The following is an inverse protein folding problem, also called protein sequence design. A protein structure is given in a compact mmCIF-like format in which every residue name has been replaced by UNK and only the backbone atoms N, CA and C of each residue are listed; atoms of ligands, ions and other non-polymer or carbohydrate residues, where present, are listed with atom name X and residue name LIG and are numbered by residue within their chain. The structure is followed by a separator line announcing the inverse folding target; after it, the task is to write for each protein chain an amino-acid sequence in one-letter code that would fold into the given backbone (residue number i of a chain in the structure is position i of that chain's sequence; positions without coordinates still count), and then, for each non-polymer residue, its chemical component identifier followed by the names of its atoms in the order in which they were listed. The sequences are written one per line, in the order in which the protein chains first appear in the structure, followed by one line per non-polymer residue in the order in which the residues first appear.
data_IF_611350321520
#
_entry.id   IF_611350321520
#
_cell.length_a   1.000
_cell.length_b   1.000
_cell.length_c   1.000
_cell.angle_alpha   90.00
_cell.angle_beta   90.00
_cell.angle_gamma   90.00
#
_symmetry.space_group_name_H-M   'P 1'
#
loop_
_entity.id
_entity.type
_entity.pdbx_description
1 polymer ?
#
# COMPACT_ATOMS: atom_id res chain seq x y z
N UNK A 1 7.34 -72.17 18.77
CA UNK A 1 7.77 -70.91 17.84
C UNK A 1 6.98 -69.54 17.96
N UNK A 2 6.68 -68.76 19.34
CA UNK A 2 5.70 -67.59 18.91
C UNK A 2 6.40 -66.29 18.58
N UNK A 3 6.08 -66.17 17.25
CA UNK A 3 6.28 -64.50 16.96
C UNK A 3 5.66 -63.44 17.70
N UNK A 4 7.06 -62.63 18.13
CA UNK A 4 6.82 -61.80 18.67
C UNK A 4 6.55 -60.65 17.68
N UNK A 5 5.16 -59.58 17.69
CA UNK A 5 4.90 -58.35 16.51
C UNK A 5 5.60 -57.33 17.02
N UNK A 6 6.43 -56.77 16.70
CA UNK A 6 6.62 -55.33 17.14
C UNK A 6 6.00 -54.48 16.22
N UNK A 7 5.09 -53.48 16.79
CA UNK A 7 4.53 -52.50 16.22
C UNK A 7 5.43 -51.61 16.20
N UNK A 8 5.76 -51.02 15.33
CA UNK A 8 6.39 -49.70 14.85
C UNK A 8 5.72 -48.40 14.84
N UNK A 9 5.89 -47.80 15.46
CA UNK A 9 4.65 -46.51 16.39
C UNK A 9 5.61 -45.85 15.09
N UNK A 10 5.16 -45.10 13.94
CA UNK A 10 5.87 -43.95 13.19
C UNK A 10 5.18 -42.56 13.88
N UNK A 11 6.34 -42.27 14.64
CA UNK A 11 5.75 -40.70 14.67
C UNK A 11 5.92 -40.05 13.75
N UNK A 12 4.81 -39.31 13.44
CA UNK A 12 4.61 -38.42 12.24
C UNK A 12 4.71 -37.22 13.03
N UNK A 13 5.80 -35.77 12.74
CA UNK A 13 6.00 -34.87 12.94
C UNK A 13 4.48 -33.72 12.57
N UNK A 14 3.49 -33.11 13.65
CA UNK A 14 2.70 -32.72 13.11
C UNK A 14 2.62 -31.60 13.36
N UNK A 15 3.13 -30.86 12.00
CA UNK A 15 3.89 -29.32 11.98
C UNK A 15 2.24 -28.58 12.07
N UNK A 16 2.02 -28.19 13.47
CA UNK A 16 0.72 -27.28 13.57
C UNK A 16 1.44 -26.03 12.73
N UNK A 17 0.47 -25.94 11.60
CA UNK A 17 0.51 -24.69 10.98
C UNK A 17 0.14 -23.60 11.85
N UNK A 18 0.61 -22.53 12.63
CA UNK A 18 -0.37 -21.57 13.40
C UNK A 18 -1.06 -21.00 12.25
N UNK A 19 -2.80 -20.67 12.63
CA UNK A 19 -3.33 -20.10 11.87
C UNK A 19 -3.03 -19.23 11.77
N UNK A 20 -3.40 -18.01 10.85
CA UNK A 20 -3.33 -17.09 10.59
C UNK A 20 -4.10 -15.89 11.65
N UNK A 21 -3.48 -15.12 12.73
CA UNK A 21 -4.16 -14.82 13.76
C UNK A 21 -5.10 -13.48 13.35
N UNK A 22 -4.92 -12.70 12.49
CA UNK A 22 -5.83 -11.25 12.11
C UNK A 22 -5.67 -11.62 10.65
N UNK A 23 -6.64 -10.82 10.14
CA UNK A 23 -6.90 -10.31 8.76
C UNK A 23 -7.41 -8.69 8.65
N UNK A 24 -7.34 -8.53 7.56
CA UNK A 24 -7.88 -7.19 7.02
C UNK A 24 -8.83 -6.87 7.65
N UNK A 25 -9.71 -7.60 7.68
CA UNK A 25 -11.50 -7.19 8.48
C UNK A 25 -10.88 -6.67 10.37
N UNK A 26 -10.23 -7.45 10.69
CA UNK A 26 -9.75 -6.33 11.67
C UNK A 26 -9.22 -5.36 11.86
N UNK A 27 -8.50 -4.61 10.81
CA UNK A 27 -7.80 -3.39 10.08
C UNK A 27 -8.57 -2.31 11.21
N UNK A 28 -9.82 -2.34 11.47
CA UNK A 28 -9.93 -0.66 11.87
C UNK A 28 -10.95 -0.91 13.45
N UNK A 29 -10.63 -2.49 13.67
CA UNK A 29 -11.49 -2.97 14.82
C UNK A 29 -10.56 -2.87 15.85
N UNK A 30 -10.99 -2.18 16.71
CA UNK A 30 -10.24 -2.15 18.49
C UNK A 30 -10.12 -3.94 18.94
N UNK A 31 -8.78 -4.63 18.73
CA UNK A 31 -8.56 -5.87 18.83
C UNK A 31 -7.36 -5.75 20.17
N UNK A 32 -7.57 -5.73 21.49
CA UNK A 32 -6.22 -5.97 22.65
C UNK A 32 -5.00 -6.33 22.35
N UNK A 33 -5.22 -7.85 21.40
CA UNK A 33 -4.08 -8.77 21.23
C UNK A 33 -3.47 -8.03 20.19
N UNK A 34 -4.09 -7.48 19.11
CA UNK A 34 -4.01 -7.29 17.49
C UNK A 34 -2.92 -5.50 18.18
N UNK A 35 -3.44 -4.85 18.81
CA UNK A 35 -2.71 -3.63 19.48
C UNK A 35 -1.83 -3.80 19.98
N UNK A 36 -1.47 -4.82 21.59
CA UNK A 36 -0.62 -5.27 21.99
C UNK A 36 0.68 -5.60 21.04
N UNK A 37 0.61 -6.50 20.13
CA UNK A 37 1.30 -6.71 19.34
C UNK A 37 2.35 -5.72 18.02
N UNK A 38 1.12 -4.79 18.27
CA UNK A 38 1.52 -3.57 17.28
C UNK A 38 2.62 -2.64 18.07
N UNK A 39 2.55 -2.64 19.61
CA UNK A 39 3.28 -2.21 20.28
C UNK A 39 4.54 -2.55 20.62
N UNK A 40 4.41 -4.10 20.72
CA UNK A 40 5.25 -4.38 21.18
C UNK A 40 6.86 -4.94 20.14
N UNK A 41 6.03 -4.47 18.54
CA UNK A 41 6.86 -4.72 17.79
C UNK A 41 7.71 -2.72 17.59
N UNK A 42 6.97 -2.00 17.54
CA UNK A 42 6.75 -0.67 18.09
C UNK A 42 8.10 -0.78 18.75
N UNK A 43 8.09 -1.27 20.09
CA UNK A 43 9.23 -0.61 21.18
C UNK A 43 10.45 -1.09 20.62
N UNK A 44 10.66 -1.93 19.99
CA UNK A 44 11.81 -2.95 19.77
C UNK A 44 12.54 -2.18 18.67
N UNK A 45 11.82 -0.93 17.78
CA UNK A 45 12.65 -0.40 16.71
C UNK A 45 12.94 0.94 17.29
N UNK A 46 13.79 1.59 17.08
CA UNK A 46 14.67 2.71 16.75
C UNK A 46 13.64 3.96 16.02
N UNK A 47 14.12 5.29 16.07
CA UNK A 47 13.42 5.97 15.01
C UNK A 47 14.06 6.11 13.80
N UNK A 48 15.13 5.46 13.59
CA UNK A 48 15.49 5.11 12.65
C UNK A 48 14.71 4.57 11.46
N UNK A 49 14.58 3.01 11.99
CA UNK A 49 13.58 1.84 11.62
C UNK A 49 12.11 2.25 11.61
N UNK A 50 12.04 3.00 12.36
CA UNK A 50 10.37 2.91 12.25
C UNK A 50 10.54 4.34 11.27
N UNK A 51 11.11 5.11 10.88
CA UNK A 51 10.75 6.09 10.23
C UNK A 51 10.98 5.21 8.71
N UNK A 52 12.10 4.01 8.35
CA UNK A 52 12.02 3.26 7.24
C UNK A 52 10.95 2.59 6.97
N UNK A 53 9.90 2.17 8.00
CA UNK A 53 8.54 1.38 7.72
C UNK A 53 7.79 2.38 6.83
N UNK A 54 7.86 4.00 6.57
CA UNK A 54 6.89 4.24 5.96
C UNK A 54 7.42 4.77 4.54
N UNK A 55 8.79 4.34 3.82
CA UNK A 55 9.49 4.72 2.79
C UNK A 55 8.91 2.72 2.01
N UNK A 56 8.39 2.73 0.75
CA UNK A 56 8.07 1.86 -0.38
C UNK A 56 8.95 2.46 -1.51
N UNK A 57 9.67 1.48 -1.83
CA UNK A 57 10.84 2.00 -3.04
C UNK A 57 10.65 0.83 -4.33
N UNK A 58 11.11 1.21 -5.57
CA UNK A 58 10.30 0.18 -6.24
C UNK A 58 11.80 -0.69 -6.69
N UNK A 59 11.76 -2.19 -7.08
CA UNK A 59 12.48 -2.82 -7.93
C UNK A 59 11.93 -3.35 -8.61
N UNK A 60 12.56 -4.64 -9.69
CA UNK A 60 11.88 -4.99 -11.14
C UNK A 60 12.42 -3.96 -12.17
N UNK A 61 12.25 -4.47 -13.18
CA UNK A 61 13.01 -3.78 -14.37
C UNK A 61 12.90 -2.42 -14.65
N UNK A 62 12.27 -1.93 -14.01
CA UNK A 62 11.81 -0.35 -13.91
C UNK A 62 11.91 0.28 -12.43
N UNK A 63 12.52 -0.32 -11.77
CA UNK A 63 13.30 0.03 -10.24
C UNK A 63 14.61 0.47 -10.10
N UNK A 64 14.70 0.80 -9.19
CA UNK A 64 16.83 1.42 -8.44
C UNK A 64 17.39 0.30 -8.62
N UNK A 65 18.47 0.15 -8.71
CA UNK A 65 19.53 -1.09 -9.30
C UNK A 65 19.36 -2.15 -7.88
N UNK A 66 19.24 -3.07 -8.06
CA UNK A 66 19.38 -4.24 -7.57
C UNK A 66 20.49 -3.94 -5.96
N UNK A 67 21.44 -3.60 -6.56
CA UNK A 67 22.37 -3.53 -5.62
C UNK A 67 22.25 -2.05 -4.73
N UNK A 68 21.08 -1.20 -4.74
CA UNK A 68 21.43 -0.13 -4.21
C UNK A 68 19.73 -0.70 -2.93
N UNK A 69 18.92 -1.46 -3.45
CA UNK A 69 17.86 -1.42 -2.76
C UNK A 69 18.02 -2.72 -1.53
N UNK A 70 18.86 -3.48 -2.24
CA UNK A 70 19.66 -4.10 -0.73
C UNK A 70 20.30 -3.54 -0.23
N UNK A 71 20.90 -2.53 -0.29
CA UNK A 71 21.39 -1.79 1.06
C UNK A 71 20.53 -1.02 1.96
N UNK A 72 19.37 -0.46 0.56
CA UNK A 72 18.32 0.16 1.91
C UNK A 72 18.01 -0.82 2.71
N UNK A 73 17.49 -2.16 2.40
CA UNK A 73 16.91 -3.22 3.02
C UNK A 73 18.27 -3.74 4.29
N UNK A 74 19.13 -3.72 3.78
CA UNK A 74 20.12 -3.89 4.98
C UNK A 74 20.65 -2.88 6.47
N UNK A 75 20.43 -1.68 5.49
CA UNK A 75 20.16 -0.49 6.73
C UNK A 75 19.21 -0.59 7.22
N UNK A 76 17.76 -1.00 7.04
CA UNK A 76 16.82 -0.81 7.22
C UNK A 76 15.67 0.66 7.11
N UNK A 77 16.06 0.94 5.94
CA UNK A 77 15.44 2.43 5.62
C UNK A 77 14.82 2.44 4.89
N UNK A 78 14.02 1.17 4.51
CA UNK A 78 12.52 1.23 3.52
C UNK A 78 11.84 -0.07 4.33
N UNK A 79 10.51 -0.39 3.87
CA UNK A 79 9.39 -0.81 4.82
C UNK A 79 8.90 -1.93 4.18
N UNK A 80 8.95 -1.77 2.70
CA UNK A 80 8.40 -2.14 1.34
C UNK A 80 8.85 -1.81 0.19
N UNK A 81 8.27 -2.80 -0.81
CA UNK A 81 8.88 -3.05 -2.21
C UNK A 81 8.05 -2.67 -3.23
N UNK A 82 7.96 -2.04 -3.97
CA UNK A 82 7.15 -2.20 -5.03
C UNK A 82 7.49 -3.14 -6.51
N UNK A 83 7.03 -3.86 -6.85
CA UNK A 83 7.58 -4.71 -7.62
C UNK A 83 6.75 -4.00 -9.23
N UNK A 84 7.72 -3.38 -10.51
CA UNK A 84 8.05 -2.87 -11.36
C UNK A 84 8.43 -3.53 -12.85
N UNK A 85 7.53 -4.11 -13.35
CA UNK A 85 7.87 -4.68 -15.02
C UNK A 85 8.34 -6.09 -14.61
N UNK A 86 7.70 -6.96 -14.38
CA UNK A 86 8.49 -8.47 -14.90
C UNK A 86 7.70 -9.88 -15.47
N UNK A 87 8.13 -10.54 -14.90
CA UNK A 87 7.57 -12.22 -14.95
C UNK A 87 7.12 -12.36 -13.54
N UNK A 88 5.89 -13.11 -13.89
CA UNK A 88 5.38 -13.59 -12.83
C UNK A 88 6.44 -14.76 -11.65
N UNK A 89 7.34 -15.18 -12.46
CA UNK A 89 8.29 -16.49 -11.52
C UNK A 89 9.11 -15.11 -10.98
N UNK A 90 9.70 -14.58 -12.05
CA UNK A 90 10.40 -13.39 -11.57
C UNK A 90 10.73 -12.73 -10.47
N UNK A 91 9.25 -11.97 -10.14
CA UNK A 91 8.64 -11.67 -9.48
C UNK A 91 8.81 -12.27 -8.08
N UNK A 92 8.36 -13.44 -7.84
CA UNK A 92 7.93 -14.56 -7.03
C UNK A 92 9.77 -15.00 -6.07
N UNK A 93 10.67 -15.22 -7.03
CA UNK A 93 11.90 -15.13 -6.62
C UNK A 93 12.92 -13.83 -5.66
N UNK A 94 12.13 -13.07 -6.27
CA UNK A 94 12.64 -11.67 -6.21
C UNK A 94 11.92 -10.90 -4.99
N UNK A 95 11.07 -11.22 -4.50
CA UNK A 95 10.25 -10.80 -3.16
C UNK A 95 10.82 -11.66 -2.52
N UNK A 96 11.11 -13.17 -2.33
CA UNK A 96 11.36 -14.15 -1.62
C UNK A 96 12.64 -13.56 -1.31
N UNK A 97 13.85 -13.42 -2.28
CA UNK A 97 15.28 -12.44 -2.06
C UNK A 97 15.56 -11.53 -1.33
N UNK A 98 14.42 -10.69 -1.49
CA UNK A 98 14.81 -9.26 -0.81
C UNK A 98 14.04 -9.68 0.73
N UNK A 99 12.81 -10.14 1.11
CA UNK A 99 12.33 -10.28 2.24
C UNK A 99 13.28 -11.30 2.97
N UNK A 100 14.06 -12.27 2.61
CA UNK A 100 14.88 -13.11 3.43
C UNK A 100 16.14 -12.08 3.59
N UNK A 101 17.00 -11.12 3.21
CA UNK A 101 18.07 -10.44 3.05
C UNK A 101 17.53 -9.67 4.36
N UNK A 102 15.80 -8.48 4.36
CA UNK A 102 15.10 -8.07 5.15
C UNK A 102 15.56 -8.64 6.47
N UNK A 103 14.79 -9.64 6.90
CA UNK A 103 15.21 -11.05 8.05
C UNK A 103 16.42 -11.24 8.45
N UNK A 104 17.39 -11.14 7.30
CA UNK A 104 19.04 -11.86 7.89
C UNK A 104 19.56 -10.38 8.35
N UNK A 105 18.89 -9.64 8.13
CA UNK A 105 19.70 -7.88 8.79
C UNK A 105 18.81 -7.33 9.78
N UNK A 106 18.21 -8.26 10.20
CA UNK A 106 17.67 -8.06 11.57
C UNK A 106 16.39 -7.12 11.42
N UNK A 107 15.64 -7.58 9.67
CA UNK A 107 14.50 -6.33 9.69
C UNK A 107 13.62 -6.60 9.97
N UNK A 108 12.23 -6.30 9.87
CA UNK A 108 11.01 -6.82 9.30
C UNK A 108 10.68 -7.45 8.11
N UNK A 109 9.54 -8.49 7.79
CA UNK A 109 9.15 -8.83 6.54
C UNK A 109 8.87 -7.29 5.79
N UNK A 110 9.37 -7.19 4.47
CA UNK A 110 8.65 -6.32 3.87
C UNK A 110 7.45 -6.44 3.16
N UNK A 111 6.92 -5.22 3.09
CA UNK A 111 5.49 -4.89 2.48
C UNK A 111 5.97 -4.41 0.79
N UNK A 112 5.52 -5.73 0.28
CA UNK A 112 5.60 -5.92 -1.20
C UNK A 112 4.41 -5.46 -1.86
N UNK A 113 4.25 -4.73 -2.81
CA UNK A 113 3.18 -3.82 -3.64
C UNK A 113 3.33 -4.42 -5.17
N UNK A 114 2.26 -4.07 -5.96
CA UNK A 114 2.45 -3.54 -7.41
C UNK A 114 1.09 -2.81 -8.17
N UNK A 115 1.27 -2.37 -8.74
CA UNK A 115 0.18 -1.94 -9.45
C UNK A 115 -0.54 -3.12 -10.71
N UNK A 116 -1.54 -3.79 -9.96
CA UNK A 116 -2.37 -4.45 -10.45
C UNK A 116 -4.15 -4.38 -11.02
N UNK A 117 -3.96 -3.37 -11.65
CA UNK A 117 -5.12 -2.57 -11.94
C UNK A 117 -5.91 -3.59 -13.54
N UNK A 118 -6.99 -4.09 -14.00
CA UNK A 118 -7.10 -4.83 -14.39
C UNK A 118 -6.72 -4.33 -15.81
N UNK A 119 -6.59 -3.41 -16.77
CA UNK A 119 -5.70 -2.99 -17.31
C UNK A 119 -4.57 -3.53 -17.62
N UNK A 120 -3.49 -2.88 -16.66
CA UNK A 120 -2.40 -3.01 -16.48
C UNK A 120 -1.59 -4.16 -16.48
N UNK A 121 -2.73 -5.30 -15.55
CA UNK A 121 -2.16 -6.93 -14.89
C UNK A 121 -1.20 -7.40 -15.77
N UNK A 122 -1.70 -8.27 -16.56
CA UNK A 122 -1.12 -8.74 -17.63
C UNK A 122 0.27 -7.82 -18.57
N UNK A 123 0.45 -6.90 -18.65
CA UNK A 123 1.24 -5.58 -18.98
C UNK A 123 2.58 -5.32 -17.64
N UNK A 124 2.26 -5.65 -16.80
CA UNK A 124 3.02 -5.15 -15.40
C UNK A 124 3.69 -6.74 -14.89
N UNK A 125 2.74 -7.88 -15.30
CA UNK A 125 3.55 -8.60 -14.53
C UNK A 125 2.69 -9.76 -15.88
N UNK A 126 3.70 -10.32 -16.67
CA UNK A 126 3.61 -11.17 -17.54
C UNK A 126 3.75 -12.89 -17.26
N UNK A 127 3.52 -13.63 -17.31
CA UNK A 127 2.93 -15.09 -17.11
C UNK A 127 1.70 -14.87 -16.18
N UNK A 128 1.06 -14.30 -15.77
CA UNK A 128 -0.25 -14.42 -15.02
C UNK A 128 -1.54 -14.68 -15.57
N UNK A 129 -2.67 -15.40 -15.33
CA UNK A 129 -3.60 -15.31 -15.85
C UNK A 129 -4.46 -14.09 -16.64
N UNK A 130 -4.44 -14.29 -17.98
CA UNK A 130 -5.62 -13.01 -18.68
C UNK A 130 -6.97 -12.89 -18.15
N UNK A 131 -6.96 -11.50 -18.06
CA UNK A 131 -7.83 -10.53 -17.69
C UNK A 131 -8.63 -9.60 -18.07
N UNK A 132 -10.00 -9.18 -18.13
CA UNK A 132 -10.33 -7.89 -18.87
C UNK A 132 -9.73 -6.65 -19.09
N UNK A 133 -9.76 -6.13 -19.60
CA UNK A 133 -9.43 -4.48 -19.16
C UNK A 133 -10.63 -3.76 -18.35
N UNK A 134 -10.33 -2.74 -17.69
CA UNK A 134 -11.10 -1.97 -16.64
C UNK A 134 -12.45 -1.99 -17.36
N UNK A 135 -12.22 -1.04 -18.67
CA UNK A 135 -13.50 -0.77 -19.05
C UNK A 135 -13.92 -1.18 -19.28
N UNK A 136 -13.84 -2.82 -19.99
CA UNK A 136 -14.77 -4.46 -20.52
C UNK A 136 -16.13 -4.74 -19.37
N UNK A 137 -15.32 -4.49 -17.88
CA UNK A 137 -15.85 -4.82 -16.97
C UNK A 137 -17.30 -4.45 -17.21
N UNK A 138 -17.91 -5.41 -16.60
CA UNK A 138 -19.70 -5.36 -17.37
C UNK A 138 -20.32 -5.00 -15.86
N UNK A 139 -20.37 -6.29 -14.75
CA UNK A 139 -20.90 -5.40 -13.66
C UNK A 139 -20.11 -6.12 -12.37
N UNK A 140 -20.43 -5.96 -11.25
CA UNK A 140 -20.16 -5.78 -10.00
C UNK A 140 -19.61 -7.64 -9.74
N UNK A 141 -20.48 -8.57 -9.93
CA UNK A 141 -20.20 -9.96 -10.04
C UNK A 141 -18.83 -9.89 -10.89
N UNK A 142 -18.78 -9.61 -12.22
CA UNK A 142 -17.85 -9.89 -12.83
C UNK A 142 -16.42 -9.49 -12.22
N UNK A 143 -16.61 -8.43 -11.43
CA UNK A 143 -15.64 -7.28 -11.15
C UNK A 143 -14.85 -8.37 -10.03
N UNK A 144 -15.85 -8.79 -8.89
CA UNK A 144 -15.31 -9.62 -7.88
C UNK A 144 -14.56 -10.99 -8.69
N UNK A 145 -14.88 -11.19 -9.67
CA UNK A 145 -14.49 -12.47 -9.90
C UNK A 145 -13.20 -11.99 -10.65
N UNK A 146 -13.04 -11.37 -11.27
CA UNK A 146 -11.53 -10.40 -11.80
C UNK A 146 -10.80 -10.04 -10.57
N UNK A 147 -11.28 -9.20 -9.82
CA UNK A 147 -10.42 -8.90 -8.42
C UNK A 147 -9.98 -10.56 -7.46
N UNK A 148 -10.69 -11.31 -7.71
CA UNK A 148 -10.01 -12.35 -7.07
C UNK A 148 -9.07 -13.10 -7.79
N UNK A 149 -9.43 -12.95 -9.08
CA UNK A 149 -8.31 -14.05 -9.61
C UNK A 149 -6.76 -12.93 -9.66
N UNK A 150 -6.65 -12.06 -9.45
CA UNK A 150 -5.56 -10.81 -9.76
C UNK A 150 -4.82 -11.36 -7.98
N UNK A 151 -5.98 -11.15 -6.79
CA UNK A 151 -5.37 -11.10 -5.50
C UNK A 151 -4.76 -12.12 -5.04
N UNK A 152 -5.32 -13.47 -5.87
CA UNK A 152 -4.63 -14.83 -5.81
C UNK A 152 -3.17 -15.02 -6.61
N UNK A 153 -3.37 -14.44 -8.05
CA UNK A 153 -2.36 -13.93 -8.19
C UNK A 153 -0.83 -13.56 -7.95
N UNK A 154 -1.23 -12.46 -7.41
CA UNK A 154 -0.55 -11.28 -6.05
C UNK A 154 -0.09 -12.23 -4.81
N UNK A 155 -0.92 -12.50 -4.53
CA UNK A 155 -0.73 -13.56 -3.62
C UNK A 155 0.21 -15.13 -3.70
N UNK A 156 -0.14 -15.42 -5.02
CA UNK A 156 1.42 -16.40 -5.41
C UNK A 156 2.61 -16.05 -5.46
N UNK A 157 3.02 -14.25 -5.71
CA UNK A 157 4.24 -14.12 -5.92
C UNK A 157 4.72 -13.44 -4.32
N UNK A 158 3.92 -13.19 -3.55
CA UNK A 158 3.83 -12.58 -2.36
C UNK A 158 3.74 -11.24 -2.35
N UNK A 159 3.12 -11.04 -2.72
CA UNK A 159 2.23 -9.40 -3.17
C UNK A 159 0.42 -9.15 -1.92
N UNK A 160 0.91 -8.17 -1.19
CA UNK A 160 0.19 -8.40 -0.55
C UNK A 160 -0.57 -6.79 -0.36
N UNK A 161 0.05 -5.66 -0.91
CA UNK A 161 -0.50 -4.52 -1.24
C UNK A 161 -0.93 -4.18 -2.57
N UNK A 162 -1.91 -3.92 -2.98
CA UNK A 162 -2.25 -3.57 -4.71
C UNK A 162 -2.28 -1.99 -4.87
N UNK A 163 -1.95 -1.63 -5.61
CA UNK A 163 -2.10 0.37 -5.90
C UNK A 163 -3.39 0.20 -7.41
N UNK A 164 -4.40 -0.72 -7.00
CA UNK A 164 -5.71 -0.55 -7.54
C UNK A 164 -6.86 -0.63 -6.42
N UNK A 165 -7.96 0.11 -6.85
CA UNK A 165 -8.41 0.34 -7.84
C UNK A 165 -8.54 1.65 -8.70
N UNK A 166 -8.68 2.18 -9.96
CA UNK A 166 -8.84 3.20 -10.10
C UNK A 166 -10.23 3.78 -10.11
N UNK A 167 -10.08 5.41 -9.16
CA UNK A 167 -11.74 5.37 -8.75
C UNK A 167 -12.13 6.73 -9.50
N UNK A 168 -11.17 7.40 -10.81
CA UNK A 168 -11.48 8.03 -11.28
C UNK A 168 -12.16 8.06 -12.07
N UNK A 169 -13.32 8.75 -13.27
CA UNK A 169 -14.12 9.16 -13.93
C UNK A 169 -13.55 8.95 -15.35
N UNK A 170 -13.31 8.69 -15.91
CA UNK A 170 -12.44 8.95 -17.37
C UNK A 170 -13.06 9.10 -18.04
N UNK A 171 -13.93 10.11 -18.78
CA UNK A 171 -14.69 9.67 -20.45
C UNK A 171 -13.91 10.39 -21.09
N UNK A 172 -12.89 10.57 -21.31
CA UNK A 172 -11.92 10.86 -22.19
C UNK A 172 -9.96 11.39 -21.85
N UNK A 173 -9.98 11.07 -20.69
CA UNK A 173 -9.01 11.86 -19.77
C UNK A 173 -7.39 10.49 -20.48
N UNK A 174 -6.76 10.81 -21.19
CA UNK A 174 -5.90 10.13 -21.60
C UNK A 174 -4.28 9.45 -20.57
N UNK A 175 -4.36 9.70 -19.30
CA UNK A 175 -3.37 9.03 -18.60
C UNK A 175 -4.05 7.82 -17.44
N UNK A 176 -5.51 8.11 -17.36
CA UNK A 176 -6.68 7.17 -17.06
C UNK A 176 -7.58 6.36 -18.16
N UNK A 177 -8.09 6.78 -19.14
CA UNK A 177 -8.23 6.09 -19.80
C UNK A 177 -8.69 4.73 -20.29
N UNK A 178 -8.54 3.76 -20.40
CA UNK A 178 -8.83 2.40 -20.20
C UNK A 178 -9.13 1.90 -18.87
N UNK A 179 -8.15 2.66 -17.73
CA UNK A 179 -7.63 2.09 -16.60
C UNK A 179 -9.46 2.59 -15.62
N UNK A 180 -9.96 3.38 -16.23
CA UNK A 180 -11.23 3.97 -15.12
C UNK A 180 -12.76 2.59 -15.47
N UNK A 181 -13.45 2.71 -14.97
CA UNK A 181 -13.97 1.95 -15.18
C UNK A 181 -15.29 2.36 -16.09
N UNK A 182 -15.07 4.04 -15.97
CA UNK A 182 -16.05 4.82 -17.15
C UNK A 182 -16.05 5.59 -16.96
N UNK A 183 -17.36 6.66 -17.22
CA UNK A 183 -17.66 8.17 -16.95
C UNK A 183 -18.89 7.95 -15.95
N UNK A 184 -19.82 7.03 -15.67
CA UNK A 184 -20.55 7.14 -14.76
C UNK A 184 -19.93 6.85 -13.24
N UNK A 185 -20.67 7.83 -12.54
CA UNK A 185 -19.51 8.01 -11.20
C UNK A 185 -20.29 6.61 -10.39
N UNK A 186 -21.79 6.30 -11.15
CA UNK A 186 -22.25 5.33 -9.61
C UNK A 186 -21.55 4.32 -10.17
N UNK A 187 -21.53 4.09 -11.16
CA UNK A 187 -21.17 2.29 -12.16
C UNK A 187 -19.43 2.69 -11.29
N UNK A 188 -18.34 3.57 -11.15
CA UNK A 188 -17.40 3.51 -11.19
C UNK A 188 -17.52 3.27 -9.67
N UNK A 189 -18.11 3.86 -8.47
CA UNK A 189 -17.93 3.64 -7.44
C UNK A 189 -18.54 2.32 -7.02
N UNK A 190 -19.72 1.72 -7.86
CA UNK A 190 -20.32 0.52 -7.48
C UNK A 190 -19.32 -0.97 -7.96
N UNK A 191 -18.09 -0.60 -9.00
CA UNK A 191 -17.12 -1.57 -9.13
C UNK A 191 -15.76 -1.35 -8.54
N UNK A 192 -15.16 -0.60 -7.90
CA UNK A 192 -14.29 -0.26 -7.12
C UNK A 192 -14.69 -0.81 -6.25
N UNK A 193 -16.43 -0.64 -5.59
CA UNK A 193 -16.09 -1.58 -4.08
C UNK A 193 -16.17 -2.95 -3.69
N UNK A 194 -17.18 -3.24 -5.25
CA UNK A 194 -16.56 -4.85 -5.72
C UNK A 194 -15.20 -5.23 -5.79
N UNK A 195 -14.60 -4.26 -6.04
CA UNK A 195 -12.89 -4.73 -6.29
C UNK A 195 -12.26 -5.01 -5.20
N UNK A 196 -12.58 -3.56 -4.27
CA UNK A 196 -11.68 -3.19 -3.03
C UNK A 196 -11.95 -4.88 -1.99
N UNK A 197 -13.58 -4.98 -1.71
CA UNK A 197 -14.25 -5.99 -1.05
C UNK A 197 -13.39 -7.16 -1.47
N UNK A 198 -13.67 -7.17 -2.67
CA UNK A 198 -12.79 -8.68 -3.39
C UNK A 198 -11.39 -8.98 -2.92
N UNK A 199 -10.76 -7.63 -3.07
CA UNK A 199 -9.09 -7.85 -2.75
C UNK A 199 -8.78 -8.08 -1.61
N UNK A 200 -9.55 -7.43 -0.25
CA UNK A 200 -9.53 -7.58 0.88
C UNK A 200 -9.83 -8.70 1.73
N UNK A 201 -10.94 -9.54 0.87
CA UNK A 201 -10.90 -10.80 1.52
C UNK A 201 -10.18 -11.96 0.91
N UNK A 202 -9.90 -11.84 0.15
CA UNK A 202 -8.58 -12.80 -0.60
C UNK A 202 -7.19 -12.26 0.18
N UNK A 203 -7.49 -11.21 1.21
CA UNK A 203 -5.71 -10.62 1.73
C UNK A 203 -5.23 -10.06 1.11
N UNK A 204 -5.70 -9.09 0.19
CA UNK A 204 -4.60 -8.17 -0.45
C UNK A 204 -5.38 -6.64 -0.19
N UNK A 205 -4.04 -6.07 0.46
CA UNK A 205 -4.76 -4.59 0.49
C UNK A 205 -5.37 -3.98 -0.74
N UNK A 206 -6.09 -3.64 -0.91
CA UNK A 206 -6.94 -2.33 -1.82
C UNK A 206 -6.52 -0.79 -1.56
N UNK A 207 -5.88 0.11 -2.73
CA UNK A 207 -5.68 1.37 -2.27
C UNK A 207 -6.27 2.29 -3.65
N UNK A 208 -7.54 2.86 -3.38
CA UNK A 208 -8.35 3.63 -4.17
C UNK A 208 -7.34 4.50 -4.84
N UNK A 209 -7.45 4.91 -5.54
CA UNK A 209 -6.67 6.04 -6.95
C UNK A 209 -7.12 6.98 -8.08
N UNK A 210 -6.96 8.04 -7.98
CA UNK A 210 -6.19 9.48 -7.47
C UNK A 210 -6.57 10.03 -6.44
N UNK A 211 -6.57 10.77 -5.37
CA UNK A 211 -7.46 11.26 -4.96
C UNK A 211 -6.59 12.70 -5.27
N UNK A 212 -7.45 13.70 -4.90
CA UNK A 212 -8.72 14.21 -4.97
C UNK A 212 -9.36 13.59 -6.34
N UNK A 213 -8.71 13.26 -7.43
CA UNK A 213 -9.49 13.21 -8.91
C UNK A 213 -8.65 13.50 -10.01
N UNK A 214 -8.29 12.36 -10.91
CA UNK A 214 -7.73 12.54 -11.89
C UNK A 214 -8.19 12.73 -13.37
N UNK A 215 -9.44 11.94 -13.31
CA UNK A 215 -10.40 11.22 -14.55
C UNK A 215 -10.77 12.98 -14.77
N UNK A 216 -11.26 13.97 -14.45
CA UNK A 216 -11.66 15.21 -15.41
C UNK A 216 -10.34 16.39 -15.30
N UNK A 217 -9.31 16.09 -14.53
CA UNK A 217 -8.34 17.00 -15.40
C UNK A 217 -7.53 16.80 -16.45
N UNK A 218 -7.06 17.76 -16.99
CA UNK A 218 -6.45 17.89 -18.58
C UNK A 218 -5.06 17.56 -18.63
N UNK A 219 -4.20 16.31 -19.18
CA UNK A 219 -2.96 16.19 -18.78
C UNK A 219 -2.39 15.19 -18.04
N UNK A 220 -1.19 15.30 -18.21
CA UNK A 220 -0.63 14.21 -17.60
C UNK A 220 0.84 14.22 -15.93
N UNK A 221 0.15 14.09 -14.95
CA UNK A 221 1.10 14.31 -13.39
C UNK A 221 2.17 13.60 -13.72
N UNK A 222 2.80 12.58 -14.53
CA UNK A 222 3.96 12.12 -14.92
C UNK A 222 5.01 13.05 -15.73
N UNK A 223 4.21 14.06 -16.39
CA UNK A 223 5.04 15.07 -16.97
C UNK A 223 5.09 16.29 -16.54
N UNK A 224 4.07 16.79 -16.14
CA UNK A 224 4.03 17.99 -15.22
C UNK A 224 2.73 18.46 -14.40
N UNK A 225 2.71 19.11 -13.26
CA UNK A 225 1.31 19.27 -12.66
C UNK A 225 0.36 19.94 -13.18
N UNK A 226 -0.86 18.92 -12.97
CA UNK A 226 -1.97 19.23 -13.43
C UNK A 226 -2.76 20.29 -12.51
N UNK A 227 -3.93 20.71 -12.66
CA UNK A 227 -5.02 21.37 -11.83
C UNK A 227 -6.22 21.03 -11.95
N UNK A 228 -6.94 20.74 -10.85
CA UNK A 228 -8.66 21.10 -10.56
C UNK A 228 -8.87 22.55 -10.76
N UNK A 229 -9.74 23.20 -11.01
CA UNK A 229 -9.81 24.68 -10.99
C UNK A 229 -11.55 24.57 -10.75
N UNK A 230 -11.61 24.90 -9.18
CA UNK A 230 -13.18 24.71 -9.04
C UNK A 230 -13.57 23.75 -8.08
N UNK A 231 -14.55 22.86 -8.33
CA UNK A 231 -14.92 21.66 -7.41
C UNK A 231 -14.60 20.55 -7.69
N UNK A 232 -13.98 19.67 -6.90
CA UNK A 232 -13.24 18.41 -6.47
C UNK A 232 -14.07 17.02 -7.07
N UNK A 233 -14.88 17.47 -8.49
CA UNK A 233 -16.21 16.81 -8.28
C UNK A 233 -16.29 15.13 -8.67
N UNK A 234 -14.50 14.50 -8.16
CA UNK A 234 -14.36 12.57 -7.98
C UNK A 234 -14.28 12.39 -6.06
N UNK A 235 -14.09 13.56 -5.65
CA UNK A 235 -13.92 13.48 -4.14
C UNK A 235 -15.07 12.72 -3.29
N UNK A 236 -16.59 12.87 -3.60
CA UNK A 236 -17.53 12.35 -3.37
C UNK A 236 -17.61 10.66 -3.96
N UNK A 237 -16.22 10.16 -4.94
CA UNK A 237 -16.69 8.83 -4.79
C UNK A 237 -15.61 8.28 -3.87
N UNK A 238 -15.22 8.51 -3.22
CA UNK A 238 -14.17 7.50 -2.23
C UNK A 238 -15.16 7.76 -0.80
N UNK A 239 -16.13 8.40 -0.47
CA UNK A 239 -16.78 8.39 0.74
C UNK A 239 -17.70 6.88 0.74
N UNK A 240 -18.26 6.35 -0.02
CA UNK A 240 -18.92 5.11 0.24
C UNK A 240 -17.73 3.83 0.42
N UNK A 241 -16.65 4.44 -0.72
CA UNK A 241 -15.29 3.46 -0.57
C UNK A 241 -14.90 3.47 1.03
N UNK A 242 -14.53 4.00 1.48
CA UNK A 242 -14.33 4.42 3.15
C UNK A 242 -15.58 4.07 3.78
N UNK A 243 -16.76 4.22 4.07
CA UNK A 243 -17.42 3.56 5.01
C UNK A 243 -17.39 1.90 4.77
N UNK A 244 -17.18 1.61 3.32
CA UNK A 244 -16.90 0.15 3.53
C UNK A 244 -15.96 -0.54 3.86
N UNK A 245 -14.76 0.25 4.34
CA UNK A 245 -13.81 -0.41 5.23
C UNK A 245 -12.63 -0.61 4.22
N UNK A 246 -12.56 0.84 3.00
CA UNK A 246 -11.16 0.29 2.81
C UNK A 246 -10.09 0.63 3.08
N UNK A 247 -8.73 -0.15 2.86
CA UNK A 247 -8.01 0.37 3.81
C UNK A 247 -6.66 1.50 3.39
N UNK A 248 -6.53 1.52 1.78
CA UNK A 248 -5.56 2.40 1.54
C UNK A 248 -6.21 3.71 0.70
N UNK A 249 -5.60 4.85 0.14
CA UNK A 249 -5.93 5.57 -0.75
C UNK A 249 -4.75 6.24 -0.91
N UNK A 250 -4.63 6.73 -2.29
CA UNK A 250 -2.84 7.27 -2.95
C UNK A 250 -3.80 8.53 -3.45
N UNK A 251 -2.78 9.49 -3.05
CA UNK A 251 -3.12 10.69 -3.28
C UNK A 251 -1.89 11.21 -4.31
N UNK A 252 -2.62 11.93 -5.19
CA UNK A 252 -2.12 12.25 -6.35
C UNK A 252 -1.34 13.48 -6.26
N UNK A 253 -0.53 13.93 -7.52
CA UNK A 253 0.14 14.99 -7.39
C UNK A 253 -0.48 15.90 -8.19
N UNK A 254 -1.60 16.70 -8.00
CA UNK A 254 -2.50 17.42 -8.79
C UNK A 254 -2.61 18.21 -7.52
N UNK A 255 -2.31 20.03 -8.35
CA UNK A 255 -2.90 21.15 -7.53
C UNK A 255 -4.45 21.32 -7.91
N UNK A 256 -5.06 22.22 -6.79
CA UNK A 256 -6.37 22.71 -6.62
C UNK A 256 -6.08 24.08 -6.46
N UNK A 257 -7.06 24.86 -7.71
CA UNK A 257 -7.26 26.67 -7.39
C UNK A 257 -8.86 26.36 -7.09
N UNK A 258 -9.29 27.62 -6.71
CA UNK A 258 -10.43 28.17 -6.47
C UNK A 258 -11.26 27.04 -5.71
N UNK A 259 -10.93 26.83 -4.82
CA UNK A 259 -11.79 25.55 -3.70
C UNK A 259 -11.46 25.77 -2.44
N UNK A 260 -12.22 25.77 -1.24
CA UNK A 260 -12.32 25.87 0.29
C UNK A 260 -10.48 25.38 0.19
N UNK A 261 -9.98 24.02 -0.82
CA UNK A 261 -9.14 23.20 0.11
C UNK A 261 -7.88 23.71 -0.90
N UNK A 262 -8.02 24.54 -1.62
CA UNK A 262 -7.00 25.26 -2.64
C UNK A 262 -5.73 24.97 -1.94
N UNK A 263 -4.88 24.65 -2.57
CA UNK A 263 -3.06 23.63 -2.99
C UNK A 263 -2.08 24.62 -2.71
N UNK A 264 -2.55 25.86 -3.15
CA UNK A 264 -1.96 27.02 -3.20
C UNK A 264 -0.74 27.15 -4.14
N UNK A 265 -1.31 26.37 -5.68
CA UNK A 265 0.11 25.91 -6.42
C UNK A 265 1.01 23.88 -6.17
N UNK A 266 1.04 23.94 -5.38
CA UNK A 266 1.27 23.17 -5.02
C UNK A 266 0.28 21.36 -4.94
N UNK A 267 1.19 20.68 -5.32
CA UNK A 267 0.46 19.01 -5.31
C UNK A 267 -0.38 18.91 -4.00
N UNK A 268 -1.36 18.08 -4.45
CA UNK A 268 -2.45 17.46 -3.25
C UNK A 268 -1.62 16.63 -1.99
N UNK A 269 -0.74 15.56 -2.59
CA UNK A 269 0.22 14.70 -2.08
C UNK A 269 1.33 15.44 -0.67
N UNK A 270 1.15 17.01 -1.15
CA UNK A 270 2.38 17.30 0.18
C UNK A 270 1.31 18.61 0.56
N UNK A 271 -0.35 18.45 0.33
CA UNK A 271 -0.66 19.43 0.96
C UNK A 271 -1.51 19.27 2.36
N UNK A 272 -1.00 19.63 3.69
CA UNK A 272 -1.88 19.30 5.01
C UNK A 272 -3.44 19.62 4.62
N UNK A 273 -4.05 20.69 3.86
CA UNK A 273 -5.29 20.92 3.33
C UNK A 273 -6.19 19.72 3.35
N UNK A 274 -5.66 19.28 1.94
CA UNK A 274 -6.35 18.57 1.13
C UNK A 274 -5.66 16.68 2.03
N UNK A 275 -4.89 16.41 2.14
CA UNK A 275 -4.56 15.39 2.93
C UNK A 275 -4.98 14.98 4.33
N UNK A 276 -4.65 15.93 5.51
CA UNK A 276 -5.26 15.78 6.98
C UNK A 276 -6.29 17.04 6.53
N UNK A 277 -6.88 17.76 6.21
CA UNK A 277 -7.95 18.47 6.33
C UNK A 277 -9.39 18.09 5.70
N UNK A 278 -9.14 17.82 4.25
CA UNK A 278 -10.37 17.04 3.35
C UNK A 278 -10.20 16.21 3.70
N UNK A 279 -9.07 14.91 3.58
CA UNK A 279 -9.15 13.27 3.63
C UNK A 279 -8.95 12.60 4.67
N UNK A 280 -8.65 13.38 6.07
CA UNK A 280 -9.03 12.46 6.90
C UNK A 280 -9.76 13.26 8.22
N UNK A 281 -9.76 14.51 8.34
CA UNK A 281 -10.64 15.42 8.92
C UNK A 281 -12.10 15.20 8.37
N UNK A 282 -12.04 15.95 7.55
CA UNK A 282 -13.80 15.69 6.65
C UNK A 282 -14.67 14.41 6.37
N UNK A 283 -13.65 13.74 5.89
CA UNK A 283 -14.00 12.53 5.76
C UNK A 283 -14.06 11.52 6.14
N UNK A 284 -13.05 11.66 7.71
CA UNK A 284 -13.26 10.80 8.62
C UNK A 284 -12.35 9.69 8.02
N UNK A 285 -11.29 9.51 6.93
CA UNK A 285 -10.64 8.67 6.48
C UNK A 285 -9.73 8.11 7.66
N UNK A 286 -9.46 6.99 8.29
CA UNK A 286 -8.51 6.38 9.33
C UNK A 286 -7.48 5.62 8.66
N UNK A 287 -7.90 4.94 7.55
CA UNK A 287 -6.88 3.88 6.62
C UNK A 287 -4.66 4.45 6.39
N UNK A 288 -4.07 4.20 5.44
CA UNK A 288 -2.93 4.64 5.30
C UNK A 288 -3.45 5.21 4.10
N UNK A 289 -2.91 6.70 4.08
CA UNK A 289 -2.61 7.44 3.18
C UNK A 289 -1.40 7.29 1.84
N UNK A 290 -0.85 6.93 1.10
CA UNK A 290 0.36 6.32 0.22
C UNK A 290 0.10 7.64 -0.75
N UNK A 291 1.48 8.35 -1.29
CA UNK A 291 1.67 9.24 -2.21
C UNK A 291 1.50 8.68 -3.23
N UNK A 292 1.41 9.02 -4.40
CA UNK A 292 1.83 8.48 -5.50
C UNK A 292 3.34 8.37 -5.99
N UNK A 293 4.04 8.31 -7.01
CA UNK A 293 5.18 8.39 -7.18
C UNK A 293 6.36 9.32 -7.02
N UNK A 294 7.00 9.78 -6.22
CA UNK A 294 7.77 10.58 -5.81
C UNK A 294 8.54 11.29 -6.86
N UNK A 295 8.89 10.46 -8.09
CA UNK A 295 10.11 10.87 -9.09
C UNK A 295 8.98 11.18 -10.12
N UNK A 296 7.44 11.77 -10.34
CA UNK A 296 6.96 12.08 -11.11
C UNK A 296 7.30 13.51 -11.45
N UNK A 297 6.95 13.96 -12.41
CA UNK A 297 7.61 15.06 -13.00
C UNK A 297 6.79 16.05 -12.21
N UNK A 298 5.54 16.66 -11.78
CA UNK A 298 4.87 16.81 -11.13
C UNK A 298 5.18 17.34 -9.59
N UNK A 299 6.10 16.76 -9.16
CA UNK A 299 6.75 17.01 -7.55
C UNK A 299 8.01 16.78 -7.43
N UNK A 300 8.93 16.11 -8.46
CA UNK A 300 10.54 15.93 -7.75
C UNK A 300 11.22 17.02 -8.16
N UNK A 301 11.13 17.90 -8.29
CA UNK A 301 11.48 19.21 -8.52
C UNK A 301 11.22 20.31 -7.09
N UNK A 302 10.55 19.80 -6.49
CA UNK A 302 10.26 20.20 -4.75
C UNK A 302 10.97 19.95 -4.03
N UNK A 303 11.99 20.58 -3.74
CA UNK A 303 12.46 20.73 -2.23
C UNK A 303 12.07 19.88 -1.33
N UNK A 304 12.91 18.63 -0.16
CA UNK A 304 12.25 17.95 0.64
C UNK A 304 10.89 17.60 0.56
N UNK A 305 10.45 17.48 -1.02
CA UNK A 305 8.87 17.01 -1.31
C UNK A 305 8.26 15.85 -0.33
N UNK A 306 9.09 14.82 -0.07
CA UNK A 306 9.04 14.05 1.25
C UNK A 306 8.75 13.95 2.60
N UNK A 307 9.41 14.99 3.05
CA UNK A 307 9.03 15.19 4.15
C UNK A 307 7.96 16.26 4.16
N UNK A 308 7.75 17.12 3.24
CA UNK A 308 6.21 17.79 3.09
C UNK A 308 4.85 16.65 2.72
N UNK A 309 5.05 15.56 1.97
CA UNK A 309 4.16 14.94 1.97
C UNK A 309 4.00 13.89 3.49
N UNK A 310 4.85 13.81 4.71
CA UNK A 310 4.85 13.09 5.47
C UNK A 310 3.83 14.29 6.49
N UNK A 311 4.65 15.64 6.72
CA UNK A 311 3.79 16.98 7.14
C UNK A 311 2.44 16.72 7.10
N UNK A 312 2.13 17.19 5.58
CA UNK A 312 0.93 16.74 5.48
C UNK A 312 0.06 15.87 5.86
N UNK A 313 0.64 14.46 6.10
CA UNK A 313 -0.02 13.44 7.05
C UNK A 313 -0.01 12.33 5.74
N UNK A 314 0.88 12.14 5.38
CA UNK A 314 0.62 11.16 4.05
C UNK A 314 1.54 9.61 5.40
N UNK A 315 0.86 8.42 5.08
CA UNK A 315 1.52 7.73 5.95
C UNK A 315 2.51 6.47 5.30
N UNK A 316 2.66 7.07 3.63
CA UNK A 316 3.71 6.38 3.53
C UNK A 316 4.04 7.14 1.83
N UNK A 317 4.99 6.89 1.89
CA UNK A 317 5.94 7.81 0.63
C UNK A 317 6.52 6.46 -0.47
N UNK A 318 5.81 6.82 -1.30
CA UNK A 318 6.55 5.98 -2.69
C UNK A 318 7.02 6.61 -3.23
N UNK A 319 8.04 5.86 -3.62
CA UNK A 319 9.78 5.91 -4.51
C UNK A 319 10.11 7.14 -4.08
N UNK A 320 10.32 8.01 -2.88
CA UNK A 320 11.46 9.10 -2.52
C UNK A 320 12.21 9.03 -3.83
N UNK A 321 12.60 9.88 -4.29
CA UNK A 321 14.00 10.41 -4.74
C UNK A 321 15.21 10.14 -4.22
N UNK A 322 15.58 10.42 -3.17
CA UNK A 322 16.25 10.02 -2.07
C UNK A 322 16.06 9.41 -0.84
N UNK A 323 16.09 8.14 -0.22
CA UNK A 323 15.60 7.62 1.17
C UNK A 323 16.69 7.92 2.29
N UNK A 324 17.88 8.16 2.42
CA UNK A 324 18.43 8.78 3.16
C UNK A 324 18.47 10.07 3.34
N UNK A 325 18.45 11.13 2.75
CA UNK A 325 17.85 12.29 2.45
C UNK A 325 16.68 12.28 3.33
N UNK A 326 15.43 11.49 2.92
CA UNK A 326 14.32 11.85 3.38
C UNK A 326 14.43 10.95 5.04
N UNK A 327 15.00 10.18 5.68
CA UNK A 327 14.69 9.32 6.76
C UNK A 327 15.67 10.56 8.01
N UNK A 328 17.05 11.09 7.42
CA UNK A 328 17.92 12.68 7.63
C UNK A 328 16.15 13.52 8.17
N UNK A 329 15.81 14.18 7.25
CA UNK A 329 15.13 14.94 7.35
C UNK A 329 13.91 14.99 8.37
N UNK A 330 13.01 14.15 8.04
CA UNK A 330 11.93 12.98 9.26
C UNK A 330 12.97 13.49 10.56
N UNK A 331 13.58 12.71 11.13
CA UNK A 331 14.64 12.50 12.35
C UNK A 331 14.71 14.08 12.81
N UNK A 332 15.39 14.96 12.17
CA UNK A 332 15.94 16.19 12.44
C UNK A 332 14.37 16.92 12.50
N UNK A 333 13.24 16.90 11.71
CA UNK A 333 11.57 17.18 12.29
C UNK A 333 11.20 16.85 13.36
N UNK A 334 11.28 15.53 13.78
CA UNK A 334 10.60 14.45 15.12
C UNK A 334 11.76 15.09 16.06
N UNK A 335 12.80 15.27 15.95
CA UNK A 335 13.12 16.18 17.70
C UNK A 335 13.30 17.34 17.57
N UNK A 336 12.57 18.52 16.74
CA UNK A 336 12.38 19.67 16.75
C UNK A 336 10.96 19.75 17.05
N UNK A 337 9.89 18.94 16.47
CA UNK A 337 8.51 19.06 16.70
C UNK A 337 7.64 17.74 17.36
N UNK A 338 7.81 17.61 18.76
CA UNK A 338 6.96 16.50 19.30
C UNK A 338 6.02 16.17 18.60
N UNK A 339 5.07 17.20 18.27
CA UNK A 339 3.37 16.70 16.80
C UNK A 339 3.88 16.52 16.30
N UNK A 340 4.46 16.71 15.66
CA UNK A 340 4.90 15.45 14.20
C UNK A 340 5.65 14.23 14.79
N UNK A 341 6.54 14.23 15.50
CA UNK A 341 6.97 13.08 16.22
C UNK A 341 6.01 11.57 15.92
N UNK A 342 5.03 12.50 16.94
CA UNK A 342 3.52 11.60 17.28
C UNK A 342 2.58 10.95 16.28
N UNK A 343 2.57 12.12 15.07
CA UNK A 343 1.63 12.26 14.18
C UNK A 343 2.66 10.53 12.78
N UNK A 344 4.51 10.77 13.06
CA UNK A 344 4.91 9.95 12.33
C UNK A 344 4.61 8.47 13.08
N UNK A 345 5.00 8.35 14.45
CA UNK A 345 4.37 6.85 15.05
C UNK A 345 3.07 6.25 14.89
N UNK A 346 1.97 7.17 15.12
CA UNK A 346 0.90 6.45 14.53
C UNK A 346 1.01 6.15 12.92
N UNK A 347 1.57 6.69 12.06
CA UNK A 347 1.60 6.06 10.83
C UNK A 347 2.63 5.06 10.60
N UNK A 348 3.69 4.78 11.43
CA UNK A 348 4.21 3.57 11.51
C UNK A 348 3.32 2.79 12.21
N UNK A 349 2.63 2.63 13.16
CA UNK A 349 2.00 1.65 14.06
C UNK A 349 0.52 1.21 13.14
N UNK A 350 0.20 1.78 12.25
CA UNK A 350 -0.44 1.57 11.18
C UNK A 350 0.06 0.86 10.00
N UNK A 351 1.16 0.83 9.85
CA UNK A 351 2.06 0.14 8.83
C UNK A 351 2.48 -1.14 9.26
N UNK A 352 2.68 -1.09 10.44
CA UNK A 352 2.49 -2.22 11.27
C UNK A 352 1.39 -3.31 11.68
N UNK A 353 0.64 -2.49 11.79
CA UNK A 353 -0.73 -3.10 12.23
C UNK A 353 -1.48 -3.97 10.44
N UNK A 354 -1.47 -2.66 9.43
CA UNK A 354 -1.02 -3.60 7.96
C UNK A 354 -0.59 -4.70 7.94
N UNK A 355 0.70 -4.89 7.97
CA UNK A 355 1.61 -5.82 8.13
C UNK A 355 1.13 -7.52 8.84
N UNK A 356 0.58 -7.29 10.02
CA UNK A 356 0.00 -8.12 11.04
C UNK A 356 -1.17 -8.54 10.49
N UNK A 357 -1.83 -7.75 9.80
CA UNK A 357 -3.52 -8.23 9.49
C UNK A 357 -3.15 -8.95 7.75
N UNK A 358 -2.28 -8.71 7.09
CA UNK A 358 -2.03 -9.03 5.69
C UNK A 358 -0.91 -10.69 6.48
N UNK A 359 -0.85 -11.15 7.88
CA UNK A 359 -0.02 -11.95 8.03
C UNK A 359 1.36 -12.07 7.11
N UNK A 360 2.39 -11.16 7.01
CA UNK A 360 3.62 -11.03 7.10
C UNK A 360 4.28 -10.53 7.92
N UNK A 361 3.67 -9.70 8.90
CA UNK A 361 4.38 -10.11 10.28
C UNK A 361 3.06 -11.50 11.07
N UNK A 362 4.54 -12.49 11.74
CA UNK A 362 3.82 -12.91 12.83
C UNK A 362 3.88 -12.56 14.46
N UNK A 363 2.45 -12.97 15.17
CA UNK A 363 2.85 -12.32 16.25
C UNK A 363 4.01 -13.01 17.21
N UNK A 364 4.48 -12.35 17.97
CA UNK A 364 5.36 -13.34 18.73
C UNK A 364 5.10 -14.74 19.03
N UNK A 365 5.51 -15.84 19.02
CA UNK A 365 4.89 -16.79 19.51
C UNK A 365 4.97 -17.14 20.66
N UNK A 366 3.69 -17.06 21.35
CA UNK A 366 3.57 -17.28 22.89
C UNK A 366 4.50 -18.37 23.56
N UNK A 367 5.46 -18.04 24.14
CA UNK A 367 6.56 -18.93 25.16
C UNK A 367 5.73 -19.47 25.87
N UNK A 368 4.63 -20.46 25.61
CA UNK A 368 4.17 -21.31 26.12
C UNK A 368 5.09 -22.35 27.32
N UNK A 369 5.23 -21.73 28.42
CA UNK A 369 5.12 -22.50 29.92
C UNK A 369 5.20 -23.77 29.73
N UNK A 370 5.94 -24.83 28.96
CA UNK A 370 5.89 -26.09 29.53
C UNK A 370 4.97 -26.52 30.86
N UNK A 371 4.23 -27.03 30.51
CA UNK A 371 3.70 -27.64 32.00
C UNK A 371 4.54 -28.26 32.80
N UNK A 372 5.10 -28.22 34.14
CA UNK A 372 5.90 -29.00 34.95
C UNK A 372 5.67 -30.14 35.12
#
# INVERSE_FOLDING_TARGET
MKKLLTSLLLFLPLTLTQAQTFSLADFYTYQPELNEEVEAIFDQMNDTTRVGQLIIQAAGRLGIPKAEIVRLIQSQKIGGVLLLKGEKDEFTRLARELDSISLASGGLPLLFSADAEPSLFNSKIKGTAAVKKTNQIQDAAECRQIASLISEELKTIGIHYNFAPVVDVSPFNEAIGNRSFGSDAKRVVELCAAFIGASQRAGVAATAKHFPGHGLVKGDTHHKLVYIDGDMQEVANYQPLIDSGLISIMVAHIAVENNPHATQGQPASISREIVTGLLKEEMGFRGLVVTDAMRMGAIASIPHASLKAVEAGCDLILMPLNEEEMVADILAKMEEDPAFKRQVYISVKKVLRLKLCLGVLKPAANAGTAPE
#
